data_IF_508047396786
#
_entry.id   IF_508047396786
#
_cell.length_a   1.000
_cell.length_b   1.000
_cell.length_c   1.000
_cell.angle_alpha   90.00
_cell.angle_beta   90.00
_cell.angle_gamma   90.00
#
_symmetry.space_group_name_H-M   'P 1'
#
loop_
_entity.id
_entity.type
_entity.pdbx_description
1 polymer ?
#
# COMPACT_ATOMS: atom_id res chain seq x y z
N UNK A 1 -13.57 -8.86 -0.96
CA UNK A 1 -12.16 -9.48 -1.32
C UNK A 1 -11.41 -8.11 -1.36
N UNK A 2 -11.85 -7.63 -0.87
CA UNK A 2 -10.21 -5.94 -0.40
C UNK A 2 -9.64 -6.10 1.01
N UNK A 3 -9.04 -7.38 0.93
CA UNK A 3 -7.97 -7.62 2.47
C UNK A 3 -6.71 -7.32 1.82
N UNK A 4 -5.99 -6.86 0.95
CA UNK A 4 -4.83 -6.08 0.64
C UNK A 4 -5.04 -5.57 -0.90
N UNK A 5 -6.17 -4.82 -1.18
CA UNK A 5 -6.45 -4.48 -2.68
C UNK A 5 -6.01 -2.65 -2.35
N UNK A 6 -5.65 -2.19 -3.39
CA UNK A 6 -4.89 -0.56 -3.96
C UNK A 6 -5.41 0.08 -2.68
N UNK A 7 -6.97 0.56 -2.80
CA UNK A 7 -7.75 1.31 -2.23
C UNK A 7 -7.31 1.02 -0.82
N UNK A 8 -7.52 -0.18 0.02
CA UNK A 8 -7.16 -0.80 1.35
C UNK A 8 -5.45 -0.15 1.56
N UNK A 9 -5.09 -0.47 0.65
CA UNK A 9 -3.67 0.17 1.39
C UNK A 9 -3.30 1.70 1.16
N UNK A 10 -4.12 2.48 0.61
CA UNK A 10 -3.97 3.92 0.20
C UNK A 10 -4.48 4.16 1.40
N UNK A 11 -5.79 3.86 2.04
CA UNK A 11 -6.36 3.98 3.00
C UNK A 11 -5.69 3.66 4.45
N UNK A 12 -4.68 2.77 4.70
CA UNK A 12 -4.08 2.03 5.35
C UNK A 12 -2.84 3.66 5.77
N UNK A 13 -2.10 3.35 4.66
CA UNK A 13 -0.75 4.43 4.51
C UNK A 13 -1.23 6.07 4.54
N UNK A 14 -2.51 6.60 4.28
CA UNK A 14 -3.04 7.54 4.83
C UNK A 14 -3.14 7.78 5.82
N UNK A 15 -3.77 6.79 6.33
CA UNK A 15 -4.05 7.10 8.22
C UNK A 15 -2.36 6.83 8.78
N UNK A 16 -1.47 6.13 8.34
CA UNK A 16 -0.35 5.85 8.94
C UNK A 16 -0.87 4.93 10.01
N UNK A 17 -0.88 3.77 9.64
CA UNK A 17 -1.34 2.56 10.95
C UNK A 17 -0.52 1.30 10.69
N UNK A 18 0.09 0.73 11.62
CA UNK A 18 0.69 -0.39 11.29
C UNK A 18 -0.24 -1.68 11.28
N UNK A 19 0.12 -2.81 9.83
CA UNK A 19 -1.03 -3.75 9.45
C UNK A 19 -1.03 -4.68 9.29
N UNK A 20 -1.54 -5.75 9.29
CA UNK A 20 -1.49 -7.21 8.93
C UNK A 20 -2.22 -7.56 7.91
N UNK A 21 -1.70 -7.78 6.70
CA UNK A 21 -1.63 -8.14 5.73
C UNK A 21 -2.24 -9.30 5.01
N UNK A 22 -4.02 -10.33 4.37
CA UNK A 22 -4.07 -11.32 4.38
C UNK A 22 -4.72 -11.13 3.17
N UNK A 23 -3.55 -11.00 2.24
CA UNK A 23 -4.26 -11.28 0.49
C UNK A 23 -5.02 -12.20 0.32
N UNK A 24 -6.10 -11.70 -0.78
CA UNK A 24 -6.69 -12.94 -1.61
C UNK A 24 -6.49 -13.58 -2.66
N UNK A 25 -6.02 -14.55 -2.58
CA UNK A 25 -5.53 -15.52 -3.10
C UNK A 25 -5.89 -15.62 -4.85
N UNK A 26 -6.78 -15.35 -4.59
CA UNK A 26 -7.71 -15.76 -6.25
C UNK A 26 -7.84 -13.95 -6.61
N UNK A 27 -7.39 -13.01 -6.42
CA UNK A 27 -6.87 -12.10 -7.22
C UNK A 27 -6.33 -12.36 -8.27
N UNK A 28 -6.96 -11.62 -9.44
CA UNK A 28 -6.06 -12.06 -10.88
C UNK A 28 -4.57 -11.40 -10.49
N UNK A 29 -4.05 -12.23 -11.27
CA UNK A 29 -2.60 -12.16 -11.27
C UNK A 29 -1.63 -12.27 -9.88
N UNK A 30 -2.57 -11.88 -8.79
CA UNK A 30 -1.72 -12.34 -7.48
C UNK A 30 -1.93 -10.56 -7.11
N UNK A 31 -2.44 -9.75 -7.98
CA UNK A 31 -2.62 -8.60 -7.53
C UNK A 31 -1.93 -7.72 -6.02
N UNK A 32 -2.99 -8.49 -5.65
CA UNK A 32 -3.17 -8.12 -4.10
C UNK A 32 -1.59 -8.36 -2.97
N UNK A 33 -0.96 -9.52 -3.24
CA UNK A 33 0.10 -9.92 -2.43
C UNK A 33 1.37 -8.66 -3.22
N UNK A 34 1.19 -8.24 -4.15
CA UNK A 34 1.89 -7.08 -5.11
C UNK A 34 1.85 -5.79 -4.31
N UNK A 35 0.46 -5.53 -3.82
CA UNK A 35 -0.08 -4.04 -3.74
C UNK A 35 0.81 -4.20 -1.86
N UNK A 36 0.64 -5.17 -1.67
CA UNK A 36 1.10 -5.54 0.23
C UNK A 36 2.32 -5.28 0.14
N UNK A 37 3.23 -5.91 -1.06
CA UNK A 37 5.11 -6.14 -0.54
C UNK A 37 5.58 -4.55 -0.47
N UNK A 38 4.99 -3.34 -1.03
CA UNK A 38 5.69 -2.26 -0.85
C UNK A 38 5.68 -1.83 0.93
N UNK A 39 4.34 -2.03 1.07
CA UNK A 39 4.01 -1.28 2.87
C UNK A 39 4.91 -2.34 3.82
N UNK A 40 5.21 -3.63 3.14
CA UNK A 40 6.00 -5.06 4.05
C UNK A 40 7.17 -4.78 4.01
N UNK A 41 7.26 -4.51 3.20
CA UNK A 41 9.10 -3.98 2.48
C UNK A 41 9.96 -2.75 3.01
N UNK A 42 8.61 -1.73 3.09
CA UNK A 42 9.00 -0.34 4.07
C UNK A 42 8.94 -0.87 5.92
N UNK A 43 8.60 -2.01 6.18
CA UNK A 43 8.44 -2.27 7.82
C UNK A 43 7.05 -1.71 8.19
N UNK A 44 6.19 -1.40 7.40
CA UNK A 44 4.56 -1.06 7.89
C UNK A 44 3.76 -1.90 7.80
N UNK A 45 3.92 -3.14 7.46
CA UNK A 45 2.94 -4.10 7.74
C UNK A 45 3.63 -5.47 7.78
N UNK A 46 3.05 -6.67 8.42
CA UNK A 46 3.35 -7.64 8.23
C UNK A 46 2.00 -9.15 7.25
N UNK A 47 2.78 -9.59 6.55
CA UNK A 47 1.90 -10.36 5.71
C UNK A 47 1.73 -11.92 5.67
N UNK A 48 0.50 -12.46 5.99
CA UNK A 48 0.05 -13.68 6.05
C UNK A 48 -0.27 -14.42 4.91
N UNK A 49 -0.57 -15.03 4.10
CA UNK A 49 -1.01 -15.57 3.00
C UNK A 49 -2.11 -16.56 3.80
N UNK A 50 -3.03 -16.62 2.70
CA UNK A 50 -4.58 -17.09 3.48
C UNK A 50 -4.36 -18.57 3.65
N UNK A 51 -3.47 -19.37 2.60
CA UNK A 51 -3.08 -20.85 3.02
C UNK A 51 -2.15 -20.75 4.35
N UNK A 52 -1.39 -19.99 4.99
CA UNK A 52 -1.11 -20.37 6.50
C UNK A 52 -1.55 -19.13 7.22
N UNK A 53 -3.00 -18.59 7.09
CA UNK A 53 -3.79 -17.81 8.19
C UNK A 53 -3.87 -19.07 9.19
N UNK A 54 -3.79 -18.44 10.59
CA UNK A 54 -3.97 -19.05 11.77
C UNK A 54 -4.26 -18.41 12.62
N UNK A 55 -5.28 -18.77 13.83
CA UNK A 55 -5.69 -18.04 15.01
C UNK A 55 -4.35 -17.04 15.69
N UNK A 56 -3.66 -18.58 15.50
CA UNK A 56 -2.22 -18.23 16.33
C UNK A 56 -1.04 -17.43 16.21
N UNK A 57 -1.27 -17.59 14.64
CA UNK A 57 -0.51 -16.65 14.07
C UNK A 57 -0.99 -15.20 13.91
N UNK A 58 -2.11 -14.69 13.19
CA UNK A 58 -2.77 -13.64 14.03
C UNK A 58 -2.51 -13.02 15.14
N UNK A 59 -2.86 -13.75 16.08
CA UNK A 59 -2.90 -13.31 17.25
C UNK A 59 -1.40 -13.12 17.65
N UNK A 60 -0.58 -13.99 17.45
CA UNK A 60 0.79 -13.28 17.27
C UNK A 60 1.72 -12.27 16.88
N UNK A 61 0.97 -11.52 15.64
CA UNK A 61 1.21 -10.88 15.36
C UNK A 61 0.41 -9.13 15.67
N UNK A 62 -0.74 -9.31 16.31
CA UNK A 62 -1.44 -8.31 16.71
C UNK A 62 -0.66 -8.24 18.20
N UNK A 63 -0.18 -9.77 19.19
CA UNK A 63 0.04 -9.07 19.81
C UNK A 63 1.60 -8.37 19.89
N UNK A 64 2.40 -9.26 18.94
CA UNK A 64 3.68 -8.25 19.00
C UNK A 64 3.68 -6.86 18.83
N UNK A 65 2.93 -6.26 17.96
CA UNK A 65 2.70 -4.24 17.61
C UNK A 65 1.97 -4.08 18.73
N UNK A 66 0.92 -4.49 19.77
CA UNK A 66 0.50 -4.09 20.49
C UNK A 66 1.57 -4.03 22.39
N UNK A 67 2.69 -4.97 21.97
CA UNK A 67 3.70 -4.88 23.28
C UNK A 67 4.86 -4.16 22.86
N UNK A 68 4.67 -3.45 21.76
CA UNK A 68 6.03 -2.83 21.62
C UNK A 68 5.54 -1.52 21.06
N UNK A 69 5.22 -0.90 21.75
CA UNK A 69 4.55 0.62 21.37
C UNK A 69 6.48 1.44 20.12
N UNK A 70 7.31 1.42 20.28
CA UNK A 70 8.27 1.67 20.20
C UNK A 70 8.53 1.67 18.33
N UNK A 71 8.07 0.46 18.42
CA UNK A 71 8.02 -1.02 17.01
C UNK A 71 6.92 -0.26 16.22
N UNK A 72 5.52 -0.46 16.95
CA UNK A 72 4.45 0.06 16.22
C UNK A 72 4.37 1.63 16.08
N UNK A 73 5.08 2.77 16.49
CA UNK A 73 5.16 3.54 15.76
C UNK A 73 6.27 3.95 14.78
N UNK A 74 7.37 3.26 14.97
CA UNK A 74 8.14 2.92 13.90
C UNK A 74 7.75 2.33 12.32
N UNK A 75 6.61 1.00 12.58
CA UNK A 75 5.71 1.01 11.68
C UNK A 75 4.79 1.84 11.20
N UNK A 76 4.11 2.32 12.19
CA UNK A 76 2.91 3.32 11.84
C UNK A 76 3.40 4.84 10.73
N UNK A 77 4.94 5.01 10.92
CA UNK A 77 5.86 6.27 9.94
C UNK A 77 5.99 5.52 8.72
N UNK A 78 6.53 4.41 8.71
CA UNK A 78 6.61 3.50 7.72
C UNK A 78 5.77 3.25 6.72
N UNK A 79 4.54 2.85 7.61
CA UNK A 79 3.07 3.26 6.51
C UNK A 79 2.89 4.26 5.81
N UNK A 80 2.57 5.50 6.57
CA UNK A 80 3.06 6.57 6.12
C UNK A 80 3.60 7.13 5.08
N UNK A 81 4.67 6.70 5.18
CA UNK A 81 5.97 6.87 4.43
C UNK A 81 5.85 6.72 3.40
N UNK A 82 4.83 5.24 2.80
CA UNK A 82 4.55 5.00 1.51
C UNK A 82 3.55 5.61 1.08
N UNK A 83 2.44 6.31 1.58
CA UNK A 83 1.66 7.08 1.05
C UNK A 83 1.66 7.95 -0.24
N UNK A 84 0.66 8.14 -1.26
CA UNK A 84 1.08 9.09 -2.28
C UNK A 84 -0.29 9.68 -2.10
N UNK A 85 -0.52 10.59 -0.93
CA UNK A 85 -1.99 11.30 -0.76
C UNK A 85 -2.34 12.16 -2.74
N UNK A 86 -1.05 13.18 -3.16
CA UNK A 86 -1.67 13.77 -4.11
C UNK A 86 -1.12 12.78 -5.37
N UNK A 87 -1.28 11.68 -5.58
CA UNK A 87 -1.08 10.83 -6.76
C UNK A 87 -1.83 11.20 -7.70
N UNK A 88 -2.86 11.76 -7.37
CA UNK A 88 -4.60 12.31 -8.03
C UNK A 88 -3.50 13.13 -9.06
N UNK A 89 -3.48 14.71 -7.97
CA UNK A 89 -2.70 15.63 -8.89
C UNK A 89 -1.85 15.64 -9.52
N UNK A 90 -0.33 14.36 -9.33
CA UNK A 90 0.48 14.68 -10.03
C UNK A 90 0.07 13.93 -11.25
N UNK A 91 -0.87 13.12 -11.65
CA UNK A 91 -1.40 12.29 -12.42
C UNK A 91 -1.39 13.32 -13.35
N UNK A 92 -2.36 13.98 -12.96
CA UNK A 92 -2.87 15.42 -13.85
C UNK A 92 -2.39 16.19 -14.42
N UNK A 93 -1.34 16.41 -13.50
CA UNK A 93 -0.11 17.37 -14.19
C UNK A 93 0.68 16.78 -14.94
N UNK A 94 1.09 15.37 -15.09
CA UNK A 94 1.33 14.86 -15.80
C UNK A 94 0.90 14.49 -17.53
N UNK A 95 -0.32 14.35 -17.28
CA UNK A 95 -1.30 14.31 -18.60
C UNK A 95 -1.54 15.53 -19.09
N UNK A 96 -1.31 16.75 -18.63
CA UNK A 96 -1.48 18.21 -18.66
C UNK A 96 -0.34 18.46 -19.67
N UNK A 97 0.76 18.23 -18.97
CA UNK A 97 2.26 18.35 -20.05
C UNK A 97 2.65 17.89 -20.97
N UNK A 98 2.03 16.54 -20.87
CA UNK A 98 2.15 15.86 -21.86
C UNK A 98 0.99 16.42 -23.41
N UNK A 99 -0.06 16.54 -22.89
CA UNK A 99 -1.17 17.32 -23.99
C UNK A 99 -0.35 18.07 -24.90
N UNK A 100 -0.04 19.04 -23.61
CA UNK A 100 0.70 20.67 -24.12
C UNK A 100 1.89 20.80 -24.98
N UNK A 101 2.61 19.43 -24.92
CA UNK A 101 3.85 18.89 -25.58
C UNK A 101 3.43 18.81 -26.79
N UNK A 102 2.17 17.79 -26.86
CA UNK A 102 1.60 17.20 -28.46
C UNK A 102 1.27 18.31 -29.12
N UNK A 103 0.65 19.18 -28.79
CA UNK A 103 -0.34 20.05 -29.15
C UNK A 103 1.01 21.16 -29.74
N UNK A 104 1.98 21.40 -29.17
CA UNK A 104 3.16 21.92 -29.40
C UNK A 104 4.40 21.65 -30.61
N UNK A 105 3.98 20.22 -30.68
CA UNK A 105 4.55 19.61 -31.89
C UNK A 105 3.77 19.81 -32.97
N UNK A 106 2.69 19.74 -33.17
CA UNK A 106 1.62 19.75 -33.81
C UNK A 106 1.62 20.87 -34.69
N UNK A 107 1.46 22.17 -33.93
CA UNK A 107 1.61 23.63 -34.12
C UNK A 107 2.56 23.83 -35.24
N UNK A 108 3.92 22.44 -35.06
CA UNK A 108 5.09 23.40 -35.90
C UNK A 108 5.67 22.92 -37.17
N UNK A 109 4.28 21.71 -36.97
CA UNK A 109 4.24 20.37 -38.17
C UNK A 109 3.97 21.09 -39.73
#
# INVERSE_FOLDING_TARGET
>A
SRRAGAGSIADITAIGRPAILIPYPHATDDHQAANALGLVSAGGAFLIREEALTPDLLAGHVAAILSDPEGAEAMAEASRGQGRPEATLELAELVERLAARKARREARA
#
